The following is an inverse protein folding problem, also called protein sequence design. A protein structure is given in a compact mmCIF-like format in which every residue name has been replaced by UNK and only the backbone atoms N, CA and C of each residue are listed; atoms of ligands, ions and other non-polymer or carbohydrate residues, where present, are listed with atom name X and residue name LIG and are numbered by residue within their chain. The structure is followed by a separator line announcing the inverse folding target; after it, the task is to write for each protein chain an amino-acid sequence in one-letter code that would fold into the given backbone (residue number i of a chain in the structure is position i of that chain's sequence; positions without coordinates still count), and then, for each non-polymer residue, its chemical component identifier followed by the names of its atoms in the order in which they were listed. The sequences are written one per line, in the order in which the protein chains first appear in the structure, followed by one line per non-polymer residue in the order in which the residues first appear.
data_IF_001706076833
#
_entry.id   IF_001706076833
#
_cell.length_a   1.000
_cell.length_b   1.000
_cell.length_c   1.000
_cell.angle_alpha   90.00
_cell.angle_beta   90.00
_cell.angle_gamma   90.00
#
_symmetry.space_group_name_H-M   'P 1'
#
loop_
_entity.id
_entity.type
_entity.pdbx_description
1 polymer ?
#
# COMPACT_ATOMS: atom_id res chain seq x y z
N UNK A 1 59.65 59.17 -12.34
CA UNK A 1 58.14 58.09 -11.80
C UNK A 1 57.11 57.86 -13.19
N UNK A 2 57.43 56.45 -13.16
CA UNK A 2 56.93 56.31 -14.55
C UNK A 2 56.04 56.13 -15.00
N UNK A 3 55.30 56.45 -16.56
CA UNK A 3 53.92 55.93 -16.91
C UNK A 3 54.11 54.56 -17.03
N UNK A 4 52.76 53.93 -16.70
CA UNK A 4 52.38 52.05 -16.76
C UNK A 4 51.10 52.52 -17.98
N UNK A 5 51.64 51.50 -19.35
CA UNK A 5 50.43 51.26 -20.33
C UNK A 5 49.58 50.45 -20.27
N UNK A 6 48.72 50.49 -20.24
CA UNK A 6 47.61 49.71 -20.10
C UNK A 6 47.29 48.73 -21.41
N UNK A 7 47.95 47.72 -20.91
CA UNK A 7 47.42 46.50 -22.87
C UNK A 7 46.32 46.01 -22.92
N UNK A 8 45.33 46.63 -23.21
CA UNK A 8 43.74 45.54 -23.43
C UNK A 8 44.21 44.55 -24.30
N UNK A 9 43.67 43.48 -23.89
CA UNK A 9 43.76 42.26 -24.08
C UNK A 9 42.11 42.01 -25.38
N UNK A 10 42.72 41.59 -26.59
CA UNK A 10 41.59 41.87 -27.57
C UNK A 10 40.64 40.67 -27.19
N UNK A 11 39.14 41.30 -27.16
CA UNK A 11 38.25 40.02 -26.83
C UNK A 11 38.53 39.11 -27.97
N UNK A 12 37.97 37.38 -27.39
CA UNK A 12 37.61 36.49 -28.43
C UNK A 12 36.42 36.96 -29.17
N UNK A 13 36.24 37.42 -29.94
CA UNK A 13 35.00 37.72 -31.29
C UNK A 13 34.75 36.01 -31.53
N UNK A 14 33.56 35.92 -31.21
CA UNK A 14 33.22 34.84 -31.82
C UNK A 14 32.89 34.85 -32.98
N UNK A 15 33.32 34.67 -34.09
CA UNK A 15 33.45 34.70 -35.45
C UNK A 15 32.36 33.12 -35.93
N UNK A 16 31.29 33.43 -36.66
CA UNK A 16 30.37 32.29 -36.89
C UNK A 16 31.28 31.87 -38.05
N UNK A 17 31.35 30.66 -38.43
CA UNK A 17 32.04 29.93 -39.94
C UNK A 17 33.48 29.87 -39.83
N UNK A 18 34.11 29.90 -38.59
CA UNK A 18 35.54 29.20 -38.45
C UNK A 18 35.27 27.75 -38.58
N UNK A 19 35.64 27.38 -39.63
CA UNK A 19 36.11 25.59 -39.57
C UNK A 19 36.79 25.03 -38.49
N UNK A 20 36.68 24.73 -37.62
CA UNK A 20 37.55 23.66 -36.60
C UNK A 20 38.74 23.26 -37.41
N UNK A 21 40.13 23.08 -37.39
CA UNK A 21 41.47 22.91 -37.36
C UNK A 21 41.30 21.51 -36.90
N UNK A 22 42.41 20.86 -37.82
CA UNK A 22 42.42 18.94 -37.13
C UNK A 22 42.73 18.45 -35.51
N UNK A 23 43.25 19.57 -35.02
CA UNK A 23 44.03 19.96 -33.79
C UNK A 23 43.21 20.27 -32.50
N UNK A 24 41.58 21.26 -33.14
CA UNK A 24 40.71 21.39 -32.11
C UNK A 24 39.90 20.60 -32.26
N UNK A 25 39.37 19.89 -33.38
CA UNK A 25 38.85 18.50 -33.00
C UNK A 25 39.32 17.35 -32.35
N UNK A 26 40.63 16.80 -32.31
CA UNK A 26 41.27 16.26 -31.65
C UNK A 26 41.38 16.40 -30.53
N UNK A 27 41.19 17.77 -29.95
CA UNK A 27 41.12 18.45 -28.35
C UNK A 27 39.44 17.96 -27.84
N UNK A 28 38.48 18.32 -28.40
CA UNK A 28 37.14 18.16 -28.82
C UNK A 28 36.62 16.40 -28.18
N UNK A 29 37.38 15.48 -28.68
CA UNK A 29 37.65 13.91 -28.75
C UNK A 29 37.85 13.52 -27.11
N UNK A 30 38.17 14.14 -25.96
CA UNK A 30 38.66 14.16 -25.01
C UNK A 30 38.71 12.01 -24.36
N UNK A 31 39.50 12.22 -23.85
CA UNK A 31 39.99 10.43 -23.00
C UNK A 31 41.24 10.69 -22.96
N UNK A 32 41.67 9.75 -21.88
CA UNK A 32 42.99 9.41 -21.41
C UNK A 32 44.09 9.73 -22.37
N UNK A 33 45.64 9.94 -22.35
CA UNK A 33 46.36 10.78 -23.30
C UNK A 33 46.74 9.17 -24.38
N UNK A 34 46.49 8.31 -23.77
CA UNK A 34 46.68 6.27 -24.16
C UNK A 34 45.52 6.34 -25.29
N UNK A 35 44.10 6.82 -24.69
CA UNK A 35 42.36 6.47 -25.43
C UNK A 35 42.55 7.69 -26.51
N UNK A 36 43.75 8.55 -26.82
CA UNK A 36 43.45 9.72 -27.68
C UNK A 36 44.59 8.83 -29.31
N UNK A 37 45.61 8.45 -28.71
CA UNK A 37 46.84 7.75 -30.01
C UNK A 37 45.77 6.68 -30.72
N UNK A 38 44.68 5.59 -30.09
CA UNK A 38 44.52 4.59 -30.38
C UNK A 38 43.55 4.89 -30.99
N UNK A 39 42.28 5.78 -30.91
CA UNK A 39 41.08 6.38 -31.37
C UNK A 39 42.01 7.17 -32.80
N UNK A 40 42.91 7.68 -32.65
CA UNK A 40 42.92 8.74 -33.78
C UNK A 40 44.18 7.58 -34.80
N UNK A 41 44.82 6.83 -34.13
CA UNK A 41 45.42 5.94 -34.86
C UNK A 41 44.33 5.09 -36.23
N UNK A 42 43.31 4.44 -35.63
CA UNK A 42 41.95 4.11 -36.19
C UNK A 42 41.15 5.11 -37.87
N UNK A 43 40.95 5.95 -37.17
CA UNK A 43 40.42 6.95 -37.93
C UNK A 43 41.12 7.47 -39.40
N UNK A 44 42.53 7.36 -38.66
CA UNK A 44 43.54 7.46 -40.20
C UNK A 44 43.91 6.00 -40.83
N UNK A 45 43.17 4.67 -40.47
CA UNK A 45 43.55 4.08 -41.01
C UNK A 45 42.24 3.51 -41.69
N UNK A 46 41.01 4.28 -40.90
CA UNK A 46 39.73 3.84 -42.00
C UNK A 46 39.95 5.29 -42.91
N UNK A 47 40.58 6.34 -43.06
CA UNK A 47 40.88 7.52 -44.16
C UNK A 47 41.14 6.81 -45.37
N UNK A 48 42.34 5.97 -45.00
CA UNK A 48 43.23 5.14 -45.66
C UNK A 48 42.76 4.12 -46.51
N UNK A 49 41.44 3.21 -46.03
CA UNK A 49 40.82 2.31 -46.54
C UNK A 49 39.42 2.76 -47.21
N UNK A 50 38.75 3.96 -47.07
CA UNK A 50 37.72 4.36 -47.53
C UNK A 50 37.75 5.26 -48.87
N UNK A 51 38.81 5.70 -48.85
CA UNK A 51 39.26 7.24 -49.52
C UNK A 51 38.74 8.65 -48.57
N UNK A 52 37.84 8.63 -47.65
CA UNK A 52 37.52 9.69 -47.01
C UNK A 52 38.60 10.72 -46.37
N UNK A 53 38.13 11.85 -47.04
CA UNK A 53 38.93 12.76 -45.92
C UNK A 53 39.03 12.89 -44.06
N UNK A 54 40.22 12.20 -43.69
CA UNK A 54 40.36 12.50 -42.58
C UNK A 54 39.80 13.21 -41.11
N UNK A 55 39.54 14.54 -42.27
CA UNK A 55 38.57 15.73 -41.56
C UNK A 55 37.79 15.04 -41.33
N UNK A 56 36.91 14.52 -42.42
CA UNK A 56 35.82 14.80 -42.36
C UNK A 56 34.82 13.33 -41.42
N UNK A 57 35.94 12.33 -41.45
CA UNK A 57 35.67 11.47 -40.52
C UNK A 57 36.18 12.00 -38.41
N UNK A 58 37.06 13.19 -38.77
CA UNK A 58 37.21 13.43 -37.50
C UNK A 58 36.07 14.50 -36.85
N UNK A 59 35.33 15.50 -38.11
CA UNK A 59 34.09 15.91 -37.36
C UNK A 59 32.85 15.28 -37.26
N UNK A 60 32.83 13.89 -38.36
CA UNK A 60 31.76 12.67 -37.84
C UNK A 60 31.52 12.40 -36.21
N UNK A 61 33.07 12.00 -35.76
CA UNK A 61 33.49 11.38 -34.33
C UNK A 61 32.84 12.06 -32.98
N UNK A 62 33.16 13.44 -33.74
CA UNK A 62 33.06 15.05 -32.82
C UNK A 62 31.51 14.69 -32.84
N UNK A 63 30.72 14.83 -33.82
CA UNK A 63 29.31 15.08 -33.53
C UNK A 63 28.19 13.87 -32.97
N UNK A 64 28.98 12.72 -32.96
CA UNK A 64 27.92 11.17 -32.13
C UNK A 64 28.98 11.54 -30.92
N UNK A 65 30.03 12.09 -30.41
CA UNK A 65 30.48 11.98 -29.26
C UNK A 65 29.66 12.77 -28.58
N UNK A 66 29.28 14.24 -28.80
CA UNK A 66 28.40 15.38 -28.86
C UNK A 66 27.03 14.68 -28.35
N UNK A 67 26.31 14.53 -29.23
CA UNK A 67 25.19 13.48 -29.39
C UNK A 67 24.91 12.12 -28.24
N UNK A 68 25.90 11.60 -27.76
CA UNK A 68 26.09 10.51 -26.92
C UNK A 68 25.66 11.50 -25.81
N UNK A 69 26.98 12.27 -25.79
CA UNK A 69 27.04 12.92 -24.16
C UNK A 69 25.52 13.44 -23.97
N UNK A 70 24.66 14.47 -25.15
CA UNK A 70 23.93 14.84 -25.22
C UNK A 70 22.28 13.94 -24.74
N UNK A 71 22.51 13.08 -25.04
CA UNK A 71 21.55 11.98 -24.78
C UNK A 71 21.74 11.07 -22.96
N UNK A 72 23.03 10.67 -23.01
CA UNK A 72 23.37 10.90 -21.40
C UNK A 72 22.60 11.94 -20.23
N UNK A 73 22.89 13.10 -20.52
CA UNK A 73 22.34 14.15 -20.22
C UNK A 73 21.35 14.07 -20.09
N UNK A 74 20.41 13.83 -21.19
CA UNK A 74 18.77 13.74 -20.96
C UNK A 74 18.50 12.41 -19.95
N UNK A 75 18.68 11.58 -20.46
CA UNK A 75 18.46 10.49 -19.47
C UNK A 75 19.45 10.42 -18.09
N UNK A 76 19.89 11.41 -17.88
CA UNK A 76 20.28 11.66 -16.57
C UNK A 76 19.76 12.51 -15.63
N UNK A 77 19.30 13.53 -16.61
CA UNK A 77 18.04 14.30 -15.95
C UNK A 77 16.53 13.94 -15.85
N UNK A 78 16.48 12.86 -16.79
CA UNK A 78 14.91 11.84 -16.42
C UNK A 78 15.04 11.12 -15.85
N UNK A 79 16.14 10.61 -14.90
CA UNK A 79 16.50 9.50 -14.19
C UNK A 79 16.35 10.21 -12.63
N UNK A 80 16.87 11.57 -12.92
CA UNK A 80 16.83 12.82 -11.86
C UNK A 80 14.31 13.35 -11.25
N UNK A 81 14.44 13.61 -12.61
CA UNK A 81 13.04 13.72 -12.65
C UNK A 81 12.29 12.28 -12.22
N UNK A 82 12.22 11.30 -12.64
CA UNK A 82 11.84 9.96 -12.14
C UNK A 82 12.12 9.77 -10.49
N UNK A 83 13.52 10.23 -10.21
CA UNK A 83 13.96 10.34 -8.60
C UNK A 83 13.14 11.34 -7.63
N UNK A 84 13.16 12.25 -8.38
CA UNK A 84 12.49 13.22 -7.61
C UNK A 84 10.83 13.17 -7.31
N UNK A 85 10.19 12.66 -8.53
CA UNK A 85 8.60 11.92 -8.88
C UNK A 85 8.67 11.01 -7.65
N UNK A 86 9.60 9.91 -7.33
CA UNK A 86 9.52 8.66 -7.02
C UNK A 86 9.88 9.34 -5.58
N UNK A 87 10.72 10.35 -5.65
CA UNK A 87 11.20 11.02 -3.63
C UNK A 87 9.84 11.81 -3.16
N UNK A 88 8.77 11.53 -3.22
CA UNK A 88 7.44 11.73 -3.31
C UNK A 88 7.59 13.11 -2.75
N UNK A 89 7.07 14.61 -3.46
CA UNK A 89 6.38 15.33 -2.82
C UNK A 89 5.96 15.11 -0.95
N UNK A 90 6.54 16.38 -0.25
CA UNK A 90 6.13 16.97 0.50
C UNK A 90 4.76 17.13 0.61
N UNK A 91 3.65 16.20 0.99
CA UNK A 91 2.33 16.09 0.81
C UNK A 91 1.85 17.68 1.71
N UNK A 92 1.60 18.19 0.86
CA UNK A 92 1.53 19.66 1.04
C UNK A 92 0.92 19.03 3.06
N UNK A 93 1.16 19.21 3.68
CA UNK A 93 0.53 19.37 5.29
C UNK A 93 -0.89 19.89 5.23
N UNK A 94 -2.38 19.30 5.20
CA UNK A 94 -3.47 19.68 5.24
C UNK A 94 -3.05 20.61 6.53
N UNK A 95 -3.28 22.44 6.37
CA UNK A 95 -3.08 22.84 7.66
C UNK A 95 -4.11 22.56 8.67
N UNK A 96 -5.39 21.90 8.05
CA UNK A 96 -6.79 21.84 9.09
C UNK A 96 -6.08 20.38 9.96
N UNK A 97 -5.53 19.74 9.43
CA UNK A 97 -4.74 18.28 10.68
C UNK A 97 -4.03 18.78 11.89
N UNK A 98 -4.52 18.21 12.93
CA UNK A 98 -2.98 18.62 13.77
C UNK A 98 -2.18 17.77 13.44
N UNK A 99 -0.66 18.23 13.74
CA UNK A 99 0.37 17.76 13.59
C UNK A 99 0.85 16.33 14.74
N UNK A 100 0.45 15.45 14.18
CA UNK A 100 0.77 14.12 15.24
C UNK A 100 2.51 14.01 15.58
N UNK A 101 2.50 13.57 17.10
CA UNK A 101 3.86 13.85 17.51
C UNK A 101 4.65 12.43 17.15
N UNK A 102 5.89 12.65 17.32
CA UNK A 102 6.63 11.31 16.61
C UNK A 102 6.29 10.44 18.16
N UNK A 103 5.66 10.90 18.87
CA UNK A 103 5.54 9.52 20.26
C UNK A 103 4.22 8.72 19.80
N UNK A 104 3.08 9.50 19.25
CA UNK A 104 1.78 9.21 18.78
C UNK A 104 1.98 8.58 17.96
N UNK A 105 2.49 8.59 16.79
CA UNK A 105 2.78 7.73 15.39
C UNK A 105 3.55 6.20 16.20
N UNK A 106 4.26 6.49 16.74
CA UNK A 106 4.81 5.26 17.51
C UNK A 106 3.87 4.11 18.16
N UNK A 107 2.97 5.04 18.92
CA UNK A 107 1.84 4.33 19.64
C UNK A 107 0.78 3.52 18.99
N UNK A 108 0.89 5.22 17.35
CA UNK A 108 -0.36 4.37 16.40
C UNK A 108 0.10 3.17 15.74
N UNK A 109 1.39 2.31 15.65
CA UNK A 109 2.11 1.76 14.85
C UNK A 109 2.32 0.31 15.64
N UNK A 110 2.32 0.60 17.11
CA UNK A 110 2.37 -0.79 17.82
C UNK A 110 1.12 -1.04 17.88
N UNK A 111 0.02 0.00 18.11
CA UNK A 111 -1.33 -0.70 18.08
C UNK A 111 -1.70 -0.76 16.85
N UNK A 112 -1.59 -0.48 15.91
CA UNK A 112 -1.84 -1.88 14.53
C UNK A 112 -0.80 -3.01 14.59
N UNK A 113 0.25 -3.21 14.69
CA UNK A 113 0.57 -4.16 14.98
C UNK A 113 0.15 -5.05 16.01
N UNK A 114 0.10 -4.66 17.15
CA UNK A 114 -0.69 -5.19 17.73
C UNK A 114 -1.81 -6.07 17.66
N UNK A 115 -2.99 -5.28 17.02
CA UNK A 115 -4.31 -5.27 16.78
C UNK A 115 -4.49 -6.08 15.50
N UNK A 116 -3.09 -6.44 15.15
CA UNK A 116 -3.52 -7.47 13.66
C UNK A 116 -1.83 -8.43 13.58
N UNK A 117 -2.50 -9.54 13.34
CA UNK A 117 -1.37 -10.22 13.27
C UNK A 117 -0.17 -9.92 12.57
N UNK A 118 -0.05 -9.52 11.62
CA UNK A 118 0.64 -8.72 10.45
C UNK A 118 0.39 -7.46 9.83
N UNK A 119 1.61 -6.75 9.72
CA UNK A 119 1.24 -5.21 8.94
C UNK A 119 2.49 -5.26 7.90
N UNK A 120 2.21 -4.80 6.74
CA UNK A 120 3.42 -4.55 5.80
C UNK A 120 3.99 -3.21 6.50
N UNK A 121 5.14 -2.89 6.90
CA UNK A 121 6.06 -1.67 6.66
C UNK A 121 5.21 -0.40 5.81
N UNK A 122 5.40 -1.07 4.61
CA UNK A 122 4.57 -0.28 3.58
C UNK A 122 3.57 0.45 3.86
N UNK A 123 2.62 0.04 4.94
CA UNK A 123 1.17 0.14 5.36
C UNK A 123 1.41 1.18 6.05
N UNK A 124 2.40 1.12 7.44
CA UNK A 124 2.88 1.78 8.31
C UNK A 124 3.26 3.21 8.13
N UNK A 125 4.18 3.24 6.82
CA UNK A 125 4.60 4.18 5.94
C UNK A 125 3.95 5.09 5.72
N UNK A 126 2.70 4.57 4.97
CA UNK A 126 1.36 5.59 4.67
C UNK A 126 0.59 5.86 5.66
N UNK A 127 -0.07 5.53 6.69
CA UNK A 127 -0.76 5.47 7.42
C UNK A 127 -0.86 6.12 8.69
N UNK A 128 0.52 5.41 9.18
CA UNK A 128 1.22 6.07 10.50
C UNK A 128 1.95 7.49 10.91
N UNK A 129 3.23 7.18 9.57
CA UNK A 129 3.80 8.17 9.31
C UNK A 129 3.84 8.95 8.25
N UNK A 130 2.45 9.15 7.84
CA UNK A 130 2.01 10.14 6.83
C UNK A 130 3.30 10.02 5.63
N UNK A 131 3.52 8.90 5.08
CA UNK A 131 4.27 8.45 4.04
C UNK A 131 5.64 9.12 4.51
N UNK A 132 5.92 9.30 5.27
CA UNK A 132 7.38 9.55 5.71
C UNK A 132 8.54 8.43 6.11
N UNK A 133 9.25 7.34 5.11
CA UNK A 133 9.61 6.42 5.51
C UNK A 133 11.11 6.38 6.47
N UNK A 134 11.71 7.62 6.35
CA UNK A 134 12.74 7.70 7.71
C UNK A 134 12.27 7.39 8.72
N UNK A 135 11.48 8.23 9.43
CA UNK A 135 10.63 8.36 10.60
C UNK A 135 10.15 6.97 11.13
N UNK A 136 9.41 6.29 9.90
CA UNK A 136 9.20 4.70 10.21
C UNK A 136 10.31 3.95 10.57
N UNK A 137 11.15 3.96 9.57
CA UNK A 137 12.52 3.08 10.31
C UNK A 137 12.97 3.49 11.08
N UNK A 138 13.14 4.85 11.46
CA UNK A 138 13.26 5.02 12.75
C UNK A 138 12.49 4.28 14.03
N UNK A 139 11.77 4.55 14.02
CA UNK A 139 10.75 3.63 15.09
C UNK A 139 10.59 2.66 15.04
N UNK A 140 10.51 1.62 13.83
CA UNK A 140 10.40 0.53 13.75
C UNK A 140 11.76 0.11 13.97
N UNK A 141 12.98 0.54 14.22
CA UNK A 141 14.35 0.24 14.78
C UNK A 141 13.70 0.16 16.26
N UNK A 142 13.43 1.43 16.47
CA UNK A 142 13.54 1.33 18.20
C UNK A 142 12.25 0.85 18.62
N UNK A 143 11.37 0.43 17.96
CA UNK A 143 10.56 -0.97 18.86
C UNK A 143 10.74 -2.34 18.87
N UNK A 144 11.88 -2.62 17.69
CA UNK A 144 12.76 -3.71 18.02
C UNK A 144 13.83 -3.50 18.88
N UNK A 145 14.38 -2.72 19.39
CA UNK A 145 15.48 -2.90 20.11
C UNK A 145 14.91 -2.71 21.38
N UNK A 146 13.45 -2.38 21.64
CA UNK A 146 13.00 -2.33 23.11
C UNK A 146 12.05 -3.83 22.89
N UNK A 147 12.48 -4.84 22.30
CA UNK A 147 11.94 -6.26 21.56
C UNK A 147 10.35 -5.78 21.58
N UNK A 148 9.78 -5.20 20.98
CA UNK A 148 8.07 -5.18 21.07
C UNK A 148 7.77 -5.18 19.80
N UNK A 149 8.34 -5.74 18.73
CA UNK A 149 7.88 -6.01 17.21
C UNK A 149 9.34 -6.61 16.45
N UNK A 150 8.92 -8.02 15.62
CA UNK A 150 9.94 -8.59 14.94
C UNK A 150 9.72 -8.05 13.44
N UNK A 151 10.65 -8.29 12.71
CA UNK A 151 10.62 -8.28 11.63
C UNK A 151 10.74 -9.37 10.73
N UNK A 152 9.64 -9.51 9.68
CA UNK A 152 9.83 -10.67 8.69
C UNK A 152 9.66 -10.02 7.31
N UNK A 153 10.12 -11.41 6.20
CA UNK A 153 9.83 -11.18 5.12
C UNK A 153 8.87 -12.04 4.87
N UNK A 154 7.99 -11.80 3.61
CA UNK A 154 6.70 -12.41 2.89
C UNK A 154 6.84 -12.53 1.45
N UNK A 155 6.47 -13.40 1.35
CA UNK A 155 6.32 -13.15 -0.15
C UNK A 155 4.88 -12.76 -0.56
N UNK A 156 5.12 -11.81 -1.68
CA UNK A 156 3.86 -11.03 -2.33
C UNK A 156 3.30 -11.86 -3.33
N UNK A 157 2.01 -11.55 -3.80
CA UNK A 157 0.99 -12.35 -5.00
C UNK A 157 1.84 -12.08 -6.06
N UNK A 158 2.92 -11.41 -6.35
CA UNK A 158 3.66 -11.08 -7.90
C UNK A 158 5.01 -11.97 -7.79
N UNK A 159 5.15 -12.66 -6.44
CA UNK A 159 6.83 -13.33 -6.07
C UNK A 159 7.61 -12.31 -5.82
N UNK A 160 7.47 -10.52 -5.40
CA UNK A 160 8.38 -9.89 -4.71
C UNK A 160 8.57 -10.25 -3.23
N UNK A 161 9.70 -10.04 -2.35
CA UNK A 161 8.83 -10.05 -1.14
C UNK A 161 8.90 -8.46 -0.40
N UNK A 162 8.51 -8.50 0.72
CA UNK A 162 7.79 -7.44 1.30
C UNK A 162 8.20 -7.72 3.04
N UNK A 163 8.73 -6.34 3.56
CA UNK A 163 8.58 -6.66 5.24
C UNK A 163 7.11 -6.67 5.84
N UNK A 164 7.03 -7.65 6.99
CA UNK A 164 6.12 -7.44 7.81
C UNK A 164 6.68 -7.15 9.57
N UNK A 165 5.80 -6.61 9.70
CA UNK A 165 5.72 -6.57 11.53
C UNK A 165 4.77 -6.88 11.98
N UNK A 166 5.28 -8.22 13.21
CA UNK A 166 4.66 -8.66 14.15
C UNK A 166 5.04 -8.34 15.28
N UNK A 167 3.97 -8.36 16.45
CA UNK A 167 3.97 -8.27 17.96
C UNK A 167 4.86 -9.00 18.56
N UNK A 168 6.06 -8.50 19.56
CA UNK A 168 6.10 -9.53 20.07
C UNK A 168 4.98 -10.05 21.25
N UNK A 169 5.02 -10.56 22.57
CA UNK A 169 3.95 -10.32 23.38
C UNK A 169 4.18 -8.84 24.26
N UNK A 170 5.92 -8.87 24.09
CA UNK A 170 5.74 -7.48 24.91
C UNK A 170 5.36 -6.12 24.07
N UNK A 171 5.23 -6.46 22.76
CA UNK A 171 4.71 -5.58 22.03
C UNK A 171 3.24 -5.80 22.48
N UNK A 172 2.51 -7.04 22.18
CA UNK A 172 1.37 -7.09 22.25
C UNK A 172 0.50 -6.85 23.72
N UNK A 173 1.26 -6.79 24.88
CA UNK A 173 0.84 -5.97 25.91
C UNK A 173 1.22 -4.53 26.21
N UNK A 174 2.42 -3.68 25.37
CA UNK A 174 2.20 -2.73 25.24
C UNK A 174 0.86 -1.48 24.07
N UNK A 175 0.89 -3.07 23.21
CA UNK A 175 -0.16 -1.91 22.31
C UNK A 175 -1.78 -2.41 23.29
N UNK A 176 -1.94 -2.97 24.16
CA UNK A 176 -2.94 -3.77 25.09
C UNK A 176 -3.23 -1.79 26.33
N UNK A 177 -2.10 -1.95 26.48
CA UNK A 177 -2.28 -0.67 27.50
C UNK A 177 -2.23 0.94 26.93
N UNK A 178 -1.91 0.75 25.49
CA UNK A 178 -1.92 2.06 24.70
C UNK A 178 -3.47 1.85 24.38
N UNK A 179 -4.52 0.83 24.05
CA UNK A 179 -5.68 1.19 23.79
C UNK A 179 -6.85 0.94 25.23
N UNK A 180 -6.18 0.39 26.13
CA UNK A 180 -6.92 0.67 27.74
C UNK A 180 -6.75 2.37 27.82
N UNK A 181 -5.62 2.94 27.82
CA UNK A 181 -5.17 4.86 27.76
C UNK A 181 -6.12 5.07 26.71
N UNK A 182 -6.76 4.74 25.75
CA UNK A 182 -7.41 5.25 24.67
C UNK A 182 -8.55 5.09 25.23
N UNK A 183 -9.04 4.90 26.17
CA UNK A 183 -10.89 4.09 26.77
C UNK A 183 -11.47 2.72 25.65
N UNK A 184 -10.30 2.01 25.24
CA UNK A 184 -10.81 0.87 24.73
C UNK A 184 -10.35 -0.34 25.38
N UNK A 185 -10.81 -1.07 26.86
CA UNK A 185 -10.33 -1.78 27.06
C UNK A 185 -10.97 -3.07 26.46
N UNK A 186 -11.48 -3.20 25.63
CA UNK A 186 -11.96 -4.56 25.46
C UNK A 186 -10.92 -4.89 23.93
N UNK A 187 -9.85 -4.19 23.34
CA UNK A 187 -9.18 -3.98 22.28
C UNK A 187 -8.56 -5.22 22.57
N UNK A 188 -8.66 -6.98 22.08
CA UNK A 188 -7.49 -7.76 22.01
C UNK A 188 -6.80 -7.49 21.03
N UNK A 189 -5.11 -7.93 21.56
CA UNK A 189 -4.00 -7.43 21.16
C UNK A 189 -3.33 -9.25 20.64
N UNK A 190 -2.60 -9.58 19.77
CA UNK A 190 -2.04 -10.77 18.97
C UNK A 190 -0.41 -10.54 19.43
N UNK A 191 0.04 -11.41 19.62
CA UNK A 191 1.44 -11.98 19.20
C UNK A 191 2.14 -13.12 19.03
N UNK A 192 3.24 -13.06 18.05
CA UNK A 192 4.29 -14.18 17.96
C UNK A 192 3.68 -14.54 16.40
N UNK A 193 4.75 -15.64 15.73
CA UNK A 193 4.82 -15.54 14.47
C UNK A 193 3.63 -16.37 13.99
N UNK A 194 3.47 -15.68 12.99
CA UNK A 194 2.32 -16.03 12.10
C UNK A 194 3.23 -16.66 10.99
N UNK A 195 2.15 -17.78 10.30
CA UNK A 195 2.58 -18.84 9.21
C UNK A 195 3.25 -18.20 7.90
N UNK A 196 4.05 -18.08 7.59
CA UNK A 196 4.64 -17.60 5.83
C UNK A 196 3.58 -17.54 4.81
N UNK A 197 2.79 -18.72 4.57
CA UNK A 197 1.12 -18.59 3.85
C UNK A 197 0.80 -18.02 4.22
N UNK A 198 0.30 -17.50 5.36
CA UNK A 198 -0.82 -16.70 5.99
C UNK A 198 -0.38 -14.97 6.24
N UNK A 199 1.06 -14.59 6.29
CA UNK A 199 0.98 -13.16 5.59
C UNK A 199 0.58 -12.59 4.98
N UNK A 200 0.53 -12.88 3.90
CA UNK A 200 -0.05 -12.40 2.78
C UNK A 200 -1.29 -11.96 3.10
N UNK A 201 -2.63 -12.95 3.67
CA UNK A 201 -3.73 -12.70 3.76
C UNK A 201 -3.81 -11.88 4.75
N UNK A 202 -3.33 -12.00 5.94
CA UNK A 202 -3.34 -10.99 7.37
C UNK A 202 -2.77 -9.86 6.97
N UNK A 203 -2.20 -9.34 6.01
CA UNK A 203 -1.81 -7.87 5.37
C UNK A 203 -3.04 -7.37 4.11
N UNK A 204 -3.64 -8.40 3.93
CA UNK A 204 -4.79 -7.18 3.24
C UNK A 204 -5.95 -7.77 4.18
N UNK A 205 -5.88 -8.10 5.40
CA UNK A 205 -7.11 -8.36 5.88
C UNK A 205 -6.79 -6.84 6.69
N UNK A 206 -5.62 -6.64 7.33
CA UNK A 206 -5.17 -4.99 7.72
C UNK A 206 -5.89 -4.12 7.22
N UNK A 207 -5.55 -4.12 5.67
CA UNK A 207 -5.83 -3.30 4.38
C UNK A 207 -7.57 -2.79 4.68
N UNK A 208 -7.97 -4.23 4.32
CA UNK A 208 -9.29 -4.21 4.41
C UNK A 208 -10.42 -3.38 5.06
N UNK A 209 -9.60 -3.84 6.93
CA UNK A 209 -10.66 -3.11 8.13
C UNK A 209 -9.55 -1.44 8.23
N UNK A 210 -8.79 -1.20 7.64
CA UNK A 210 -8.10 -0.11 7.53
C UNK A 210 -9.43 0.89 6.63
N UNK A 211 -9.79 0.69 5.61
CA UNK A 211 -10.43 0.89 4.42
C UNK A 211 -12.10 0.95 4.39
N UNK A 212 -12.62 -0.09 5.93
CA UNK A 212 -13.79 0.01 6.46
C UNK A 212 -13.74 0.77 6.95
N UNK A 213 -12.69 1.17 8.44
CA UNK A 213 -12.86 1.99 8.95
C UNK A 213 -13.03 3.43 8.71
N UNK A 214 -11.78 3.92 7.71
CA UNK A 214 -12.36 5.36 6.78
C UNK A 214 -13.55 5.60 6.34
N UNK A 215 -13.95 4.60 5.61
CA UNK A 215 -15.60 4.63 5.12
C UNK A 215 -16.16 4.84 6.44
N UNK A 216 -16.42 3.99 7.83
CA UNK A 216 -17.43 4.36 8.43
C UNK A 216 -17.00 6.30 9.22
N UNK A 217 -15.41 6.12 9.22
CA UNK A 217 -15.34 7.39 9.53
C UNK A 217 -15.58 8.41 8.83
N UNK A 218 -15.78 8.72 7.46
CA UNK A 218 -16.03 9.22 6.54
C UNK A 218 -17.83 9.41 6.79
N UNK A 219 -18.58 8.89 7.20
CA UNK A 219 -19.95 8.56 7.51
C UNK A 219 -20.38 9.15 8.72
N UNK A 220 -19.42 10.16 9.28
CA UNK A 220 -19.38 10.00 10.93
C UNK A 220 -19.67 9.54 12.01
N UNK A 221 -18.96 7.66 11.88
CA UNK A 221 -19.26 7.16 12.50
C UNK A 221 -17.68 6.66 13.88
N UNK A 222 -17.65 6.29 14.24
CA UNK A 222 -16.55 5.88 15.12
C UNK A 222 -16.02 4.52 15.46
N UNK A 223 -15.00 3.38 15.07
CA UNK A 223 -14.59 2.37 15.33
C UNK A 223 -14.45 2.67 16.77
N UNK A 224 -15.00 1.59 17.90
CA UNK A 224 -14.86 1.47 19.13
C UNK A 224 -13.84 -0.22 19.03
N UNK A 225 -13.78 -1.06 18.32
CA UNK A 225 -13.24 -2.27 18.43
C UNK A 225 -12.74 -2.92 16.77
N UNK A 226 -12.05 -3.58 16.86
CA UNK A 226 -10.94 -4.46 15.64
C UNK A 226 -11.29 -5.65 16.53
N UNK A 227 -12.01 -6.90 15.90
CA UNK A 227 -11.71 -8.41 16.36
C UNK A 227 -11.86 -9.20 14.69
N UNK A 228 -10.32 -10.00 14.79
CA UNK A 228 -10.07 -11.00 13.87
C UNK A 228 -10.89 -12.29 14.27
N UNK A 229 -10.78 -12.82 13.31
CA UNK A 229 -11.26 -13.96 12.21
C UNK A 229 -10.93 -15.27 14.24
N UNK A 230 -9.52 -15.22 14.05
CA UNK A 230 -9.09 -16.22 15.67
C UNK A 230 -9.68 -15.43 16.92
N UNK A 231 -10.24 -14.24 17.34
CA UNK A 231 -10.77 -13.84 18.42
C UNK A 231 -12.23 -14.26 18.28
N UNK A 232 -13.22 -14.75 17.02
CA UNK A 232 -14.21 -15.33 16.70
C UNK A 232 -14.72 -16.16 17.21
N UNK A 233 -13.70 -16.67 16.30
CA UNK A 233 -13.42 -18.30 16.67
C UNK A 233 -13.39 -18.96 17.85
N UNK A 234 -12.48 -18.00 18.31
CA UNK A 234 -12.35 -18.67 20.26
C UNK A 234 -13.59 -18.60 20.93
N UNK A 235 -14.15 -17.45 20.67
CA UNK A 235 -15.09 -17.19 21.70
C UNK A 235 -16.78 -17.95 21.17
N UNK A 236 -16.74 -17.87 19.85
CA UNK A 236 -18.13 -19.04 19.94
C UNK A 236 -17.39 -20.50 20.42
N UNK A 237 -16.15 -20.89 19.95
CA UNK A 237 -16.01 -22.46 20.28
C UNK A 237 -15.70 -22.32 21.86
N UNK A 238 -15.35 -21.20 22.42
CA UNK A 238 -15.35 -21.29 24.10
C UNK A 238 -17.22 -21.43 24.64
N UNK A 239 -17.89 -20.45 24.25
CA UNK A 239 -19.09 -21.11 24.51
C UNK A 239 -19.80 -22.05 24.15
N UNK A 240 -19.53 -22.63 22.82
CA UNK A 240 -20.13 -24.19 22.73
C UNK A 240 -19.63 -24.88 23.41
N UNK A 241 -17.98 -25.07 23.53
CA UNK A 241 -17.48 -26.40 24.19
C UNK A 241 -18.06 -26.67 26.16
N UNK A 242 -18.05 -25.04 26.47
CA UNK A 242 -18.48 -25.05 28.12
C UNK A 242 -20.48 -25.47 28.07
N UNK A 243 -20.89 -25.45 27.05
CA UNK A 243 -22.36 -25.91 26.84
C UNK A 243 -22.17 -27.35 26.52
N UNK A 244 -21.19 -27.73 25.83
CA UNK A 244 -20.97 -29.48 25.57
C UNK A 244 -20.92 -30.33 27.06
N UNK A 245 -20.12 -29.59 27.49
CA UNK A 245 -19.67 -30.14 28.38
C UNK A 245 -20.37 -29.89 29.80
N UNK A 246 -21.41 -28.93 29.94
CA UNK A 246 -22.43 -28.85 30.77
C UNK A 246 -23.53 -29.87 30.71
N UNK A 247 -23.74 -30.21 29.47
CA UNK A 247 -25.09 -31.12 28.86
C UNK A 247 -24.63 -31.87 28.08
N UNK A 248 -24.90 -31.56 26.23
CA UNK A 248 -24.51 -32.58 25.40
C UNK A 248 -24.29 -31.66 24.13
N UNK A 249 -23.78 -32.80 23.36
CA UNK A 249 -23.26 -32.12 21.90
C UNK A 249 -24.10 -31.21 21.51
N UNK A 250 -25.74 -31.36 21.66
CA UNK A 250 -26.40 -30.60 20.98
C UNK A 250 -26.96 -29.52 21.21
N UNK A 251 -26.42 -29.14 23.07
CA UNK A 251 -26.71 -28.03 23.39
C UNK A 251 -25.45 -27.17 23.00
N UNK A 252 -24.33 -27.67 22.77
CA UNK A 252 -23.11 -27.24 22.68
C UNK A 252 -23.29 -26.67 21.36
N UNK A 253 -24.09 -27.12 20.32
CA UNK A 253 -24.19 -26.67 18.65
C UNK A 253 -25.32 -25.69 18.81
N UNK A 254 -26.28 -24.91 19.58
CA UNK A 254 -26.90 -24.67 19.72
C UNK A 254 -26.67 -22.91 20.64
N UNK A 255 -25.62 -23.22 21.89
CA UNK A 255 -24.94 -21.98 22.23
C UNK A 255 -23.69 -21.79 21.46
N UNK A 256 -23.33 -22.66 20.46
CA UNK A 256 -22.02 -21.90 19.33
C UNK A 256 -23.34 -21.28 18.02
N UNK A 257 -23.98 -21.44 17.67
CA UNK A 257 -25.62 -20.67 17.30
C UNK A 257 -25.94 -19.51 17.75
N UNK A 258 -26.15 -19.51 19.23
CA UNK A 258 -26.38 -18.48 19.58
C UNK A 258 -25.12 -17.11 20.17
N UNK A 259 -23.76 -17.63 20.28
CA UNK A 259 -22.92 -17.22 20.44
C UNK A 259 -22.36 -16.00 18.74
N UNK A 260 -23.05 -16.87 17.75
CA UNK A 260 -22.53 -16.45 16.76
C UNK A 260 -23.81 -15.27 16.22
N UNK A 261 -24.82 -15.61 16.77
CA UNK A 261 -25.92 -14.37 16.75
C UNK A 261 -25.41 -13.12 17.60
N UNK A 262 -25.26 -13.72 18.89
CA UNK A 262 -24.61 -12.75 20.06
C UNK A 262 -23.55 -11.39 19.70
N UNK A 263 -22.67 -11.92 18.25
CA UNK A 263 -21.65 -11.61 17.99
C UNK A 263 -22.07 -10.55 16.48
N UNK A 264 -23.45 -11.10 16.04
CA UNK A 264 -23.45 -10.70 14.82
C UNK A 264 -22.43 -10.97 13.68
N UNK A 265 -22.17 -12.78 13.62
CA UNK A 265 -21.44 -13.72 13.25
C UNK A 265 -22.85 -14.50 12.05
N UNK A 266 -22.95 -14.31 10.91
CA UNK A 266 -23.97 -14.73 9.80
C UNK A 266 -23.82 -16.33 9.95
N UNK A 267 -24.90 -17.42 10.03
CA UNK A 267 -25.52 -18.54 10.36
C UNK A 267 -26.09 -18.74 8.82
N UNK A 268 -25.61 -19.93 8.33
CA UNK A 268 -25.87 -20.23 7.07
C UNK A 268 -26.42 -21.73 7.11
N UNK A 269 -27.25 -22.34 6.67
CA UNK A 269 -27.53 -24.07 6.90
C UNK A 269 -26.63 -24.64 8.14
N UNK A 270 -27.13 -24.20 9.08
CA UNK A 270 -26.03 -24.69 10.30
C UNK A 270 -24.55 -24.57 10.52
N UNK A 271 -24.48 -23.39 10.01
CA UNK A 271 -22.82 -23.31 9.83
C UNK A 271 -22.39 -21.76 10.43
N UNK A 272 -21.85 -21.72 11.14
CA UNK A 272 -21.51 -20.21 11.46
C UNK A 272 -20.39 -19.75 10.47
N UNK A 273 -20.82 -18.35 9.92
CA UNK A 273 -19.54 -18.13 8.63
C UNK A 273 -18.70 -16.72 9.88
N UNK A 274 -17.35 -17.44 9.56
CA UNK A 274 -16.36 -15.76 10.49
C UNK A 274 -16.18 -14.95 9.34
N UNK A 275 -16.08 -14.11 9.79
CA UNK A 275 -14.93 -12.83 9.30
C UNK A 275 -13.86 -13.03 8.98
N UNK A 276 -13.25 -12.19 7.93
CA UNK A 276 -11.72 -11.92 8.63
C UNK A 276 -11.20 -11.11 9.39
N UNK A 277 -12.09 -10.16 9.46
CA UNK A 277 -12.33 -9.07 10.28
C UNK A 277 -13.73 -8.43 10.86
N UNK A 278 -14.28 -7.91 11.85
CA UNK A 278 -15.29 -7.38 12.54
C UNK A 278 -14.86 -6.12 12.99
N UNK A 279 -16.02 -5.04 12.70
CA UNK A 279 -15.45 -3.73 13.25
C UNK A 279 -16.84 -3.74 13.78
N UNK A 280 -16.45 -3.26 15.25
CA UNK A 280 -17.62 -2.81 16.37
C UNK A 280 -17.18 -1.03 16.06
N UNK A 281 -18.63 -0.67 15.92
CA UNK A 281 -18.50 1.07 15.87
C UNK A 281 -19.93 1.66 16.45
N UNK A 282 -19.74 3.09 16.59
CA UNK A 282 -20.96 3.78 16.91
C UNK A 282 -21.44 4.67 15.79
N UNK A 283 -22.44 4.63 15.13
CA UNK A 283 -22.74 5.34 13.68
C UNK A 283 -22.74 6.73 14.26
N UNK A 284 -22.67 7.92 12.70
CA UNK A 284 -22.40 9.26 13.32
C UNK A 284 -24.10 9.22 13.87
N UNK A 285 -25.19 8.38 14.07
CA UNK A 285 -26.24 8.88 14.83
C UNK A 285 -26.34 8.19 16.31
N UNK A 286 -25.40 7.77 16.97
CA UNK A 286 -25.04 6.97 18.21
C UNK A 286 -25.18 5.44 17.89
N UNK A 287 -26.01 5.13 16.98
CA UNK A 287 -26.53 3.50 17.31
C UNK A 287 -25.35 2.50 16.91
N UNK A 288 -25.08 1.79 17.29
CA UNK A 288 -23.98 0.38 17.27
C UNK A 288 -24.10 -0.34 16.37
N UNK A 289 -22.75 -0.35 16.10
CA UNK A 289 -23.20 -1.05 14.48
C UNK A 289 -21.83 -2.08 14.21
N UNK A 290 -22.06 -3.09 13.15
CA UNK A 290 -21.15 -4.00 13.01
C UNK A 290 -20.39 -3.67 11.69
N UNK A 291 -19.43 -4.31 11.47
CA UNK A 291 -19.14 -4.28 9.93
C UNK A 291 -18.23 -5.80 9.71
N UNK A 292 -18.68 -6.71 9.04
CA UNK A 292 -18.03 -7.71 8.23
C UNK A 292 -17.19 -7.79 7.66
N UNK A 293 -16.11 -7.65 7.80
CA UNK A 293 -15.13 -7.50 6.76
C UNK A 293 -14.62 -9.26 5.85
N UNK A 294 -14.48 -8.76 4.87
CA UNK A 294 -14.25 -10.32 4.25
C UNK A 294 -13.04 -10.11 2.87
N UNK A 295 -12.07 -10.91 3.18
CA UNK A 295 -11.15 -9.90 2.04
C UNK A 295 -10.89 -11.53 1.02
N UNK A 296 -11.69 -11.04 -0.52
CA UNK A 296 -11.27 -12.15 -1.65
C UNK A 296 -10.35 -12.43 -1.94
N UNK A 297 -9.63 -13.33 -2.07
CA UNK A 297 -8.81 -13.42 -3.40
C UNK A 297 -8.95 -13.64 -4.59
N UNK A 298 -7.86 -14.10 -5.39
CA UNK A 298 -8.24 -13.73 -7.02
C UNK A 298 -8.60 -15.45 -7.09
N UNK A 299 -8.92 -16.37 -6.37
CA UNK A 299 -9.07 -17.80 -6.23
C UNK A 299 -10.37 -18.06 -6.08
N UNK A 300 -10.89 -16.82 -5.48
CA UNK A 300 -12.65 -16.91 -5.13
C UNK A 300 -13.72 -17.12 -6.34
N UNK A 301 -14.58 -18.01 -6.38
CA UNK A 301 -15.73 -17.98 -7.30
C UNK A 301 -16.92 -17.11 -6.97
N UNK A 302 -17.10 -16.48 -8.27
CA UNK A 302 -18.47 -15.33 -8.12
C UNK A 302 -19.71 -15.61 -7.56
N UNK A 303 -19.68 -17.33 -7.34
CA UNK A 303 -20.55 -17.81 -6.36
C UNK A 303 -20.73 -17.67 -5.21
N UNK A 304 -19.34 -17.82 -4.38
CA UNK A 304 -18.46 -17.26 -3.50
C UNK A 304 -18.89 -16.08 -3.00
N UNK A 305 -18.49 -15.07 -3.35
CA UNK A 305 -18.71 -13.41 -3.05
C UNK A 305 -19.89 -13.48 -3.39
N UNK A 306 -20.75 -13.81 -4.07
CA UNK A 306 -22.39 -12.99 -3.96
C UNK A 306 -23.01 -13.82 -2.57
N UNK A 307 -22.54 -15.25 -2.30
CA UNK A 307 -22.72 -16.32 -1.12
C UNK A 307 -22.38 -15.58 0.52
N UNK A 308 -21.43 -15.35 0.00
CA UNK A 308 -20.59 -13.99 1.51
C UNK A 308 -21.53 -12.37 1.30
N UNK A 309 -21.25 -12.06 0.39
CA UNK A 309 -21.78 -10.46 0.50
C UNK A 309 -23.77 -10.98 0.60
N UNK A 310 -24.34 -12.32 0.00
CA UNK A 310 -25.93 -11.84 0.78
C UNK A 310 -26.08 -12.50 2.49
N UNK A 311 -24.65 -13.26 3.08
CA UNK A 311 -24.79 -13.24 4.16
C UNK A 311 -24.37 -11.92 4.88
N UNK A 312 -23.92 -10.57 4.42
CA UNK A 312 -24.07 -9.55 5.20
C UNK A 312 -22.56 -9.13 5.43
N UNK A 313 -21.49 -9.82 4.51
CA UNK A 313 -19.95 -10.13 4.41
C UNK A 313 -19.83 -8.32 3.49
N UNK A 314 -19.25 -7.52 3.80
CA UNK A 314 -18.26 -6.60 3.22
C UNK A 314 -16.97 -7.09 2.91
N UNK A 315 -17.20 -7.12 1.04
CA UNK A 315 -16.29 -7.62 0.33
C UNK A 315 -14.83 -6.92 0.23
N UNK A 316 -13.88 -6.72 0.49
CA UNK A 316 -12.67 -6.36 -0.25
C UNK A 316 -11.64 -7.12 -1.01
N UNK A 317 -11.20 -6.82 -2.02
CA UNK A 317 -9.89 -7.29 -2.76
C UNK A 317 -8.79 -7.37 -2.30
N UNK A 318 -8.24 -8.37 -2.51
CA UNK A 318 -7.05 -8.30 -1.92
C UNK A 318 -5.74 -8.37 -2.89
N UNK A 319 -5.94 -7.87 -4.20
CA UNK A 319 -5.35 -7.65 -5.52
C UNK A 319 -6.16 -6.93 -6.36
N UNK A 320 -5.15 -6.17 -7.08
CA UNK A 320 -6.58 -5.63 -8.58
C UNK A 320 -6.91 -6.54 -9.63
N UNK A 321 -6.55 -8.06 -9.45
CA UNK A 321 -7.02 -8.91 -10.06
C UNK A 321 -8.77 -9.30 -9.49
N UNK A 322 -8.59 -9.72 -7.95
CA UNK A 322 -9.66 -10.12 -6.83
C UNK A 322 -10.41 -8.68 -7.24
N UNK A 323 -10.11 -7.49 -7.93
CA UNK A 323 -11.06 -6.62 -7.23
C UNK A 323 -11.86 -6.90 -8.88
N UNK A 324 -11.56 -7.30 -9.83
CA UNK A 324 -12.20 -7.22 -11.08
C UNK A 324 -13.20 -8.74 -11.11
N UNK A 325 -12.38 -9.54 -10.32
CA UNK A 325 -13.77 -11.10 -10.02
C UNK A 325 -14.76 -10.87 -8.89
N UNK A 326 -14.53 -9.51 -8.31
CA UNK A 326 -15.74 -9.47 -6.86
C UNK A 326 -16.52 -8.18 -7.57
N UNK A 327 -15.90 -7.25 -8.20
CA UNK A 327 -16.85 -6.41 -9.34
C UNK A 327 -17.71 -6.93 -10.34
N UNK A 328 -17.54 -8.14 -10.66
CA UNK A 328 -18.27 -8.73 -11.93
C UNK A 328 -19.45 -9.80 -10.90
N UNK A 329 -18.56 -10.07 -9.60
CA UNK A 329 -19.72 -10.84 -9.03
C UNK A 329 -20.69 -10.29 -8.20
N UNK A 330 -20.35 -9.24 -7.88
CA UNK A 330 -21.20 -8.66 -7.83
C UNK A 330 -22.53 -7.35 -8.15
N UNK A 331 -21.41 -7.23 -9.46
CA UNK A 331 -22.65 -6.32 -10.92
C UNK A 331 -23.66 -7.01 -10.74
N UNK A 332 -23.82 -7.98 -11.32
CA UNK A 332 -25.39 -8.80 -10.94
C UNK A 332 -26.39 -8.98 -10.28
N UNK A 333 -25.84 -8.25 -8.42
CA UNK A 333 -27.06 -8.27 -7.61
C UNK A 333 -27.68 -6.87 -7.40
N UNK A 334 -27.29 -6.50 -8.25
CA UNK A 334 -27.72 -4.78 -8.74
C UNK A 334 -29.16 -4.59 -9.80
N UNK A 335 -29.59 -5.52 -10.15
CA UNK A 335 -30.50 -5.47 -11.41
C UNK A 335 -31.61 -6.45 -11.57
N UNK A 336 -32.40 -6.23 -10.84
CA UNK A 336 -33.80 -6.98 -11.05
C UNK A 336 -35.23 -6.49 -10.89
N UNK A 337 -35.96 -5.87 -11.42
CA UNK A 337 -37.37 -5.66 -11.71
C UNK A 337 -37.63 -4.23 -12.84
N UNK A 338 -38.11 -4.39 -13.66
CA UNK A 338 -39.22 -3.84 -14.29
C UNK A 338 -39.56 -4.71 -15.63
N UNK A 339 -40.61 -4.29 -15.21
CA UNK A 339 -41.53 -5.21 -16.53
C UNK A 339 -42.30 -6.52 -16.15
N UNK A 340 -43.48 -6.50 -15.45
CA UNK A 340 -44.74 -6.89 -15.29
C UNK A 340 -45.81 -6.32 -15.04
N UNK A 341 -46.79 -5.84 -15.36
CA UNK A 341 -47.97 -4.86 -15.37
C UNK A 341 -49.00 -6.25 -14.41
N UNK A 342 -49.24 -5.66 -13.45
CA UNK A 342 -50.79 -6.59 -12.80
C UNK A 342 -51.10 -5.51 -11.41
N UNK A 343 -52.11 -4.99 -11.83
CA UNK A 343 -53.11 -4.53 -10.87
C UNK A 343 -52.89 -5.36 -9.79
N UNK A 344 -53.40 -4.24 -8.52
CA UNK A 344 -54.03 -4.31 -6.99
C UNK A 344 -53.46 -4.23 -5.82
N UNK A 345 -53.60 -2.76 -4.83
CA UNK A 345 -53.09 -2.48 -3.90
C UNK A 345 -53.18 -3.33 -2.86
N UNK A 346 -52.51 -2.62 -1.58
CA UNK A 346 -52.52 -2.38 -0.44
C UNK A 346 -51.98 -1.95 0.35
N UNK A 347 -51.62 -0.90 1.68
CA UNK A 347 -50.56 -0.39 1.73
C UNK A 347 -49.66 -1.04 3.17
N UNK A 348 -48.56 -0.34 3.07
CA UNK A 348 -47.93 -0.95 4.48
C UNK A 348 -46.33 -0.66 4.35
N UNK A 349 -45.87 0.45 5.24
CA UNK A 349 -45.21 1.46 4.90
C UNK A 349 -43.79 0.51 5.34
N UNK A 350 -42.08 0.96 4.64
CA UNK A 350 -41.05 0.91 4.93
C UNK A 350 -40.45 1.82 4.14
N UNK A 351 -39.56 2.50 5.35
CA UNK A 351 -38.99 3.67 5.18
C UNK A 351 -37.86 2.92 4.38
N UNK A 352 -36.98 3.68 3.02
CA UNK A 352 -36.35 3.47 2.30
C UNK A 352 -34.87 3.92 3.00
N UNK A 353 -33.75 3.09 3.05
CA UNK A 353 -32.59 3.93 3.19
C UNK A 353 -32.01 4.09 1.61
N UNK A 354 -32.30 5.14 1.06
CA UNK A 354 -31.50 4.96 -0.39
C UNK A 354 -30.03 5.47 -0.87
N UNK A 355 -29.50 4.36 -1.22
CA UNK A 355 -28.54 4.86 -2.16
C UNK A 355 -27.04 4.70 -2.09
N UNK A 356 -26.58 3.99 -1.24
CA UNK A 356 -25.13 3.96 -0.97
C UNK A 356 -24.50 3.32 -2.34
N UNK A 357 -24.04 3.56 -2.95
CA UNK A 357 -23.27 2.77 -4.13
C UNK A 357 -22.34 1.64 -3.31
N UNK A 358 -22.99 0.62 -4.34
CA UNK A 358 -22.29 -0.41 -3.34
C UNK A 358 -20.49 -0.84 -4.48
N UNK A 359 -19.51 -0.98 -3.59
CA UNK A 359 -17.39 -1.23 -4.22
C UNK A 359 -17.58 -0.10 -4.62
N UNK A 360 -17.03 0.60 -3.87
CA UNK A 360 -15.72 1.41 -4.03
C UNK A 360 -14.39 -0.04 -4.07
N UNK A 361 -14.02 -0.39 -5.12
CA UNK A 361 -12.51 -1.30 -5.04
C UNK A 361 -11.18 -0.32 -4.29
N UNK A 362 -10.69 -0.82 -3.35
CA UNK A 362 -9.68 0.04 -3.28
C UNK A 362 -9.04 -0.92 -3.64
N UNK A 363 -7.58 -0.21 -4.10
CA UNK A 363 -6.60 -0.71 -4.98
C UNK A 363 -5.36 -0.72 -3.46
N UNK A 364 -5.01 -2.38 -3.53
CA UNK A 364 -4.19 -2.53 -2.00
C UNK A 364 -2.46 -2.09 -2.23
#
# INVERSE_FOLDING_TARGET
MSRGLDIERPGRENVPGRERNALELLEALDGTIRGRSERNARLLAESQATGEPYLDLLKQAVRDKEAGEQHQRRAGRERLRERRERSGHRREHDPRQPRRSFAERVNGAIRDVGTFRAVALRDLVARQFDGHPFAAHKAVAQLERRGLVERRQAQGPQGGTFTVLVATRGGAAAAEALWREAGRQGQRTFSGAVKAAEVGHDVAVYRAAIAAQERIEATGGRVTRVRIDAELKGEIAARGERARRMRDHKAGEAARTRAAADLGVPVQDGRVLVPDAQLEYVAGDGRDGRCNVEVASEHYRGREIRAKAKAGFEMYASSPRAAGVVQRALAGVGGGTRGRSGIGGVAGGRSGSRGGRPYEVFEL
#
